data_IF_640300898120
#
_entry.id   IF_640300898120
#
_cell.length_a   1.000
_cell.length_b   1.000
_cell.length_c   1.000
_cell.angle_alpha   90.00
_cell.angle_beta   90.00
_cell.angle_gamma   90.00
#
_symmetry.space_group_name_H-M   'P 1'
#
loop_
_entity.id
_entity.type
_entity.pdbx_description
1 polymer ?
#
# COMPACT_ATOMS: atom_id res chain seq x y z
N UNK A 1 17.68 6.66 6.02
CA UNK A 1 17.80 6.45 5.04
C UNK A 1 16.22 6.89 4.02
N UNK A 2 16.53 7.77 3.02
CA UNK A 2 15.51 8.44 2.15
C UNK A 2 14.94 7.48 1.54
N UNK A 3 13.35 7.45 2.01
CA UNK A 3 12.70 6.52 1.29
C UNK A 3 11.95 6.89 0.17
N UNK A 4 11.22 8.29 0.19
CA UNK A 4 10.90 8.86 -0.93
C UNK A 4 11.51 10.54 -1.31
N UNK A 5 11.93 10.65 -2.62
CA UNK A 5 12.46 12.20 -2.58
C UNK A 5 11.59 12.38 -4.25
N UNK A 6 10.67 13.62 -3.79
CA UNK A 6 9.58 14.24 -4.99
C UNK A 6 10.38 15.50 -5.12
N UNK A 7 10.84 16.10 -6.26
CA UNK A 7 11.57 17.41 -6.76
C UNK A 7 10.54 17.80 -7.88
N UNK A 8 9.72 19.19 -7.14
CA UNK A 8 8.82 19.75 -8.58
C UNK A 8 8.19 18.59 -8.82
N UNK A 9 7.14 17.64 -9.02
CA UNK A 9 6.43 16.36 -9.43
C UNK A 9 5.53 17.13 -10.03
N UNK A 10 4.74 17.50 -11.13
CA UNK A 10 3.28 17.37 -11.14
C UNK A 10 2.60 15.71 -11.06
N UNK A 11 1.31 15.80 -10.73
CA UNK A 11 0.57 15.13 -10.73
C UNK A 11 -0.61 14.94 -11.30
N UNK A 12 -1.25 13.87 -12.69
CA UNK A 12 -1.93 13.89 -13.09
C UNK A 12 -2.90 13.11 -12.89
N UNK A 13 -4.23 13.15 -12.94
CA UNK A 13 -5.42 12.23 -13.04
C UNK A 13 -5.85 12.00 -14.69
N UNK A 14 -5.52 10.95 -15.24
CA UNK A 14 -5.90 11.02 -16.53
C UNK A 14 -5.13 12.29 -17.17
N UNK A 15 -5.68 13.25 -17.95
CA UNK A 15 -5.18 14.65 -18.94
C UNK A 15 -5.39 15.58 -17.73
N UNK A 16 -5.94 15.57 -16.58
CA UNK A 16 -6.15 16.95 -15.82
C UNK A 16 -4.76 16.68 -14.75
N UNK A 17 -4.34 18.04 -14.68
CA UNK A 17 -3.35 18.45 -13.78
C UNK A 17 -3.94 18.36 -12.11
N UNK A 18 -3.41 17.37 -11.36
CA UNK A 18 -4.05 17.77 -10.18
C UNK A 18 -3.29 18.50 -8.58
N UNK A 19 -1.96 17.87 -9.12
CA UNK A 19 -1.11 19.10 -8.19
C UNK A 19 -0.20 19.39 -9.07
N UNK A 20 0.47 20.53 -8.71
CA UNK A 20 1.92 20.62 -9.60
C UNK A 20 3.11 21.50 -8.60
N UNK A 21 4.23 21.13 -9.15
CA UNK A 21 5.17 21.49 -8.75
C UNK A 21 5.35 20.51 -6.97
N UNK A 22 5.29 19.78 -6.76
CA UNK A 22 5.26 19.31 -5.26
C UNK A 22 6.50 18.47 -4.93
N UNK A 23 6.78 19.36 -4.17
CA UNK A 23 8.14 18.58 -3.10
C UNK A 23 7.89 18.13 -1.96
N UNK A 24 8.01 16.60 -1.98
CA UNK A 24 7.79 15.88 -0.42
C UNK A 24 8.80 14.90 -0.65
N UNK A 25 9.72 14.84 0.62
CA UNK A 25 10.58 13.83 1.18
C UNK A 25 9.86 12.74 2.44
N UNK A 26 10.44 11.80 2.22
CA UNK A 26 10.25 11.13 3.60
C UNK A 26 11.56 10.12 3.80
N UNK A 27 11.65 10.03 5.13
CA UNK A 27 13.15 9.14 5.57
C UNK A 27 12.79 8.13 6.63
N UNK A 28 13.25 7.12 6.55
CA UNK A 28 13.26 6.28 7.90
C UNK A 28 12.58 6.14 9.23
N UNK A 29 11.93 5.43 9.83
CA UNK A 29 11.30 6.16 11.22
C UNK A 29 10.20 7.13 10.74
N UNK A 30 10.28 7.93 9.86
CA UNK A 30 9.52 9.33 10.30
C UNK A 30 7.69 8.62 10.42
N UNK A 31 7.08 9.52 10.48
CA UNK A 31 5.50 9.25 10.53
C UNK A 31 5.06 10.53 10.21
N UNK A 32 4.37 10.88 9.28
CA UNK A 32 3.99 11.98 8.45
C UNK A 32 2.42 11.98 7.96
N UNK A 33 1.69 13.10 8.29
CA UNK A 33 0.53 13.37 8.19
C UNK A 33 0.18 14.21 6.64
N UNK A 34 -0.44 13.60 5.87
CA UNK A 34 -1.01 14.36 5.00
C UNK A 34 -2.12 14.69 4.52
N UNK A 35 -2.44 16.40 5.39
CA UNK A 35 -3.69 17.45 5.13
C UNK A 35 -4.10 17.91 4.24
N UNK A 36 -5.15 18.50 3.94
CA UNK A 36 -5.85 19.46 2.92
C UNK A 36 -7.37 19.01 3.10
N UNK A 37 -7.67 20.09 2.45
CA UNK A 37 -9.33 19.51 2.11
C UNK A 37 -9.51 18.62 1.36
N UNK A 38 -11.02 18.09 0.93
CA UNK A 38 -11.09 16.60 0.24
C UNK A 38 -11.23 17.89 -0.96
N UNK A 39 -10.20 16.32 -1.74
CA UNK A 39 -10.05 16.97 -3.65
C UNK A 39 -9.26 17.58 -3.70
N UNK A 40 -8.14 17.84 -2.73
CA UNK A 40 -7.25 17.96 -2.84
C UNK A 40 -6.04 17.51 -3.37
N UNK A 41 -6.18 16.62 -3.85
CA UNK A 41 -4.97 15.66 -4.26
C UNK A 41 -3.94 14.85 -3.67
N UNK A 42 -4.54 14.57 -2.08
CA UNK A 42 -3.78 13.83 -1.53
C UNK A 42 -3.91 12.11 -1.61
N UNK A 43 -4.50 11.69 -2.28
CA UNK A 43 -4.63 10.25 -2.48
C UNK A 43 -4.07 10.33 -4.07
N UNK A 44 -4.41 11.47 -5.13
CA UNK A 44 -3.44 10.65 -6.23
C UNK A 44 -1.87 11.05 -5.86
N UNK A 45 -1.34 12.15 -5.16
CA UNK A 45 0.17 11.97 -4.55
C UNK A 45 0.38 11.00 -4.20
N UNK A 46 -0.71 9.75 -3.31
CA UNK A 46 -0.13 8.56 -2.76
C UNK A 46 -0.44 7.74 -3.71
N UNK A 47 -0.74 7.16 -4.35
CA UNK A 47 -1.25 6.60 -5.78
C UNK A 47 0.38 6.77 -6.28
N UNK A 48 0.57 7.85 -6.59
CA UNK A 48 1.99 8.13 -7.28
C UNK A 48 3.14 6.78 -6.52
N UNK A 49 3.01 7.06 -5.18
CA UNK A 49 4.51 6.04 -4.57
C UNK A 49 4.43 4.32 -5.02
N UNK A 50 2.73 4.32 -5.19
CA UNK A 50 2.98 2.46 -5.57
C UNK A 50 2.68 2.26 -6.91
N UNK A 51 3.05 3.48 -7.45
CA UNK A 51 2.97 3.34 -9.54
C UNK A 51 1.35 2.87 -9.88
N UNK A 52 0.33 3.68 -9.02
CA UNK A 52 -1.15 3.25 -10.03
C UNK A 52 -1.16 4.60 -10.70
N UNK A 53 -0.91 5.79 -10.18
CA UNK A 53 -0.96 6.69 -11.31
C UNK A 53 0.90 7.07 -11.47
N UNK A 54 1.03 7.12 -12.73
CA UNK A 54 1.98 7.36 -13.15
C UNK A 54 2.69 8.89 -12.92
N UNK A 55 4.00 8.97 -12.74
CA UNK A 55 4.68 10.29 -12.79
C UNK A 55 5.70 10.52 -14.30
N UNK A 56 5.19 11.32 -14.66
CA UNK A 56 5.83 12.00 -16.15
C UNK A 56 6.68 13.13 -16.22
N UNK A 57 6.23 13.98 -15.28
CA UNK A 57 7.06 14.85 -15.00
C UNK A 57 7.46 15.74 -13.69
N UNK A 58 8.38 16.27 -13.56
CA UNK A 58 9.21 16.76 -12.96
C UNK A 58 10.78 16.39 -12.58
N UNK A 59 11.45 17.05 -11.70
CA UNK A 59 13.11 17.36 -11.47
C UNK A 59 13.38 16.33 -10.92
N UNK A 60 12.73 15.22 -10.17
CA UNK A 60 13.23 14.21 -8.90
C UNK A 60 11.98 13.50 -8.60
N UNK A 61 11.77 12.19 -9.11
CA UNK A 61 10.64 11.44 -8.32
C UNK A 61 11.49 9.82 -7.85
N UNK A 62 11.43 9.91 -6.87
CA UNK A 62 12.40 8.40 -5.99
C UNK A 62 11.27 8.05 -4.89
N UNK A 63 10.80 6.34 -5.73
CA UNK A 63 10.32 6.04 -3.95
C UNK A 63 11.05 4.63 -3.82
N UNK A 64 11.44 4.68 -2.85
CA UNK A 64 12.34 3.48 -2.50
C UNK A 64 13.63 2.74 -3.55
N UNK A 65 14.20 3.80 -3.89
CA UNK A 65 15.33 3.97 -5.13
C UNK A 65 14.90 3.81 -6.35
N UNK A 66 13.60 3.78 -6.22
CA UNK A 66 13.71 3.06 -7.81
C UNK A 66 12.86 4.88 -8.51
N UNK A 67 13.02 5.25 -9.46
CA UNK A 67 12.76 6.36 -10.65
C UNK A 67 10.97 6.45 -11.14
N UNK A 68 10.34 7.14 -10.38
CA UNK A 68 9.10 6.39 -10.62
C UNK A 68 8.61 7.35 -12.44
N UNK A 69 9.28 7.97 -12.77
CA UNK A 69 9.19 8.30 -14.04
C UNK A 69 9.47 7.28 -15.40
N UNK A 70 10.99 6.37 -14.62
CA UNK A 70 11.37 5.22 -15.62
C UNK A 70 10.74 4.34 -15.54
N UNK A 71 9.98 4.17 -14.51
CA UNK A 71 9.36 2.78 -13.65
C UNK A 71 8.37 2.01 -14.68
N UNK A 72 9.30 0.98 -15.30
CA UNK A 72 8.84 0.01 -16.12
C UNK A 72 7.33 -0.96 -15.50
N UNK A 73 6.67 -1.42 -16.14
CA UNK A 73 5.76 -2.48 -15.56
C UNK A 73 5.80 -3.57 -15.10
N UNK A 74 7.29 -3.88 -15.36
CA UNK A 74 7.80 -5.55 -14.97
C UNK A 74 8.26 -4.80 -13.32
N UNK A 75 8.65 -3.85 -13.18
CA UNK A 75 9.24 -3.43 -11.76
C UNK A 75 8.14 -3.48 -10.83
N UNK A 76 6.72 -2.81 -11.14
CA UNK A 76 5.54 -2.82 -10.18
C UNK A 76 5.43 -3.25 -8.92
N UNK A 77 5.69 -5.13 -9.33
CA UNK A 77 5.32 -5.59 -8.42
C UNK A 77 6.65 -5.56 -7.43
N UNK A 78 7.83 -5.78 -7.29
CA UNK A 78 8.84 -5.49 -6.76
C UNK A 78 8.79 -3.99 -6.12
N UNK A 79 8.42 -3.07 -6.28
CA UNK A 79 8.38 -1.68 -5.92
C UNK A 79 6.64 -2.01 -4.83
N UNK A 80 5.62 -2.55 -5.31
CA UNK A 80 4.58 -3.06 -4.31
C UNK A 80 4.90 -3.82 -2.96
N UNK A 81 5.85 -4.93 -3.37
CA UNK A 81 6.09 -5.80 -2.28
C UNK A 81 6.95 -4.96 -1.23
N UNK A 82 7.60 -3.75 -1.15
CA UNK A 82 8.58 -3.42 -0.44
C UNK A 82 7.46 -1.97 0.62
N UNK A 83 6.08 -2.11 -0.15
CA UNK A 83 5.35 -1.52 1.21
C UNK A 83 3.94 -1.96 1.66
N UNK A 84 3.80 -1.34 2.42
CA UNK A 84 2.20 -1.88 3.32
C UNK A 84 1.52 -0.91 2.71
N UNK A 85 -0.02 -1.38 2.25
CA UNK A 85 -0.99 -0.51 1.66
C UNK A 85 -2.26 -0.99 2.01
N UNK A 86 -2.80 0.27 2.84
CA UNK A 86 -4.11 0.08 3.73
C UNK A 86 -4.74 1.43 2.83
N UNK A 87 -6.52 0.44 1.89
CA UNK A 87 -7.15 1.31 1.45
C UNK A 87 -7.85 1.30 1.90
N UNK A 88 -8.67 2.70 2.15
CA UNK A 88 -9.64 3.41 2.42
C UNK A 88 -11.12 2.34 2.71
N UNK A 89 -11.42 1.71 1.53
CA UNK A 89 -12.48 0.77 0.77
C UNK A 89 -12.10 -0.57 1.59
N UNK A 90 -11.43 -0.77 2.42
CA UNK A 90 -10.60 -2.50 2.74
C UNK A 90 -10.21 -3.01 1.98
N UNK A 91 -10.48 -3.40 0.53
CA UNK A 91 -10.36 -3.92 -0.90
C UNK A 91 -10.04 -5.55 -0.17
N UNK A 92 -10.62 -5.91 0.88
CA UNK A 92 -10.18 -7.34 1.11
C UNK A 92 -10.99 -8.46 -0.14
N UNK A 93 -10.85 -9.95 -0.45
CA UNK A 93 -11.25 -10.25 -1.09
C UNK A 93 -12.58 -10.81 -0.56
N UNK A 94 -13.61 -10.88 -0.77
CA UNK A 94 -14.96 -11.24 -0.83
C UNK A 94 -15.35 -12.67 -0.79
N UNK A 95 -14.77 -13.38 -1.64
CA UNK A 95 -15.01 -14.62 -1.87
C UNK A 95 -13.76 -15.52 -1.10
N UNK A 96 -13.22 -14.91 -0.17
CA UNK A 96 -12.09 -15.54 0.87
C UNK A 96 -12.28 -15.43 2.31
N UNK A 97 -11.83 -16.43 3.13
CA UNK A 97 -11.96 -15.94 4.48
C UNK A 97 -10.60 -15.00 4.56
N UNK A 98 -10.96 -14.58 6.27
CA UNK A 98 -9.67 -13.70 6.56
C UNK A 98 -8.10 -14.85 6.34
N UNK A 99 -7.98 -15.95 6.85
CA UNK A 99 -7.09 -16.41 6.61
C UNK A 99 -6.40 -16.79 5.14
N UNK A 100 -7.29 -17.13 3.99
CA UNK A 100 -7.06 -16.74 2.79
C UNK A 100 -6.73 -15.45 2.08
N UNK A 101 -7.51 -14.34 2.64
CA UNK A 101 -6.81 -13.17 2.26
C UNK A 101 -5.67 -12.81 2.34
N UNK A 102 -4.90 -13.18 4.09
CA UNK A 102 -3.84 -13.14 4.43
C UNK A 102 -2.71 -13.92 3.54
N UNK A 103 -3.23 -15.43 3.29
CA UNK A 103 -2.18 -16.48 2.57
C UNK A 103 -2.06 -16.10 1.38
N UNK A 104 -2.66 -15.74 0.87
CA UNK A 104 -2.89 -14.88 -0.92
C UNK A 104 -1.69 -13.90 -0.73
N UNK A 105 -1.80 -12.86 -0.37
CA UNK A 105 -0.80 -11.94 -0.10
C UNK A 105 0.91 -12.16 0.08
N UNK A 106 1.11 -13.06 0.69
CA UNK A 106 2.10 -13.87 1.34
C UNK A 106 3.20 -14.67 0.05
N UNK A 107 1.95 -15.75 -0.30
CA UNK A 107 2.13 -16.07 -2.21
C UNK A 107 2.28 -15.19 -2.65
N UNK A 108 1.66 -14.25 -2.90
CA UNK A 108 1.62 -13.55 -3.58
C UNK A 108 3.00 -12.53 -4.18
N UNK A 109 3.81 -12.07 -2.09
CA UNK A 109 4.68 -11.78 -2.44
C UNK A 109 6.13 -12.47 -2.07
N UNK A 110 5.55 -13.94 -2.55
CA UNK A 110 7.30 -14.84 -2.45
C UNK A 110 6.98 -16.29 -1.49
N UNK A 111 6.70 -15.95 -0.73
CA UNK A 111 6.37 -16.88 0.48
C UNK A 111 6.06 -18.59 0.21
N UNK A 112 6.76 -19.37 -0.16
CA UNK A 112 6.57 -20.59 -0.71
C UNK A 112 6.65 -21.94 0.54
N UNK A 113 7.11 -21.50 1.78
CA UNK A 113 7.14 -22.69 3.26
C UNK A 113 5.67 -22.42 3.12
N UNK A 114 4.94 -23.62 3.70
CA UNK A 114 3.60 -23.80 4.10
C UNK A 114 3.25 -23.29 5.49
N UNK A 115 4.41 -23.91 6.34
CA UNK A 115 4.90 -23.86 7.94
C UNK A 115 5.25 -22.20 8.03
N UNK A 116 5.82 -21.75 7.51
CA UNK A 116 6.29 -20.22 7.36
C UNK A 116 4.95 -19.65 7.43
N UNK A 117 4.45 -19.77 6.04
CA UNK A 117 3.02 -18.85 5.96
C UNK A 117 2.45 -18.74 7.31
N UNK A 118 1.73 -20.14 7.85
CA UNK A 118 0.80 -20.43 8.57
C UNK A 118 1.22 -19.53 9.84
N UNK A 119 2.90 -19.75 10.11
CA UNK A 119 3.67 -19.01 11.54
C UNK A 119 2.99 -17.29 11.17
N UNK A 120 3.34 -16.89 10.58
CA UNK A 120 3.18 -15.80 9.86
C UNK A 120 1.65 -15.18 9.85
N UNK A 121 0.79 -15.65 9.58
CA UNK A 121 -0.64 -15.90 9.24
C UNK A 121 -1.23 -15.57 11.07
N UNK A 122 -0.95 -17.00 11.92
CA UNK A 122 -0.75 -16.50 13.29
C UNK A 122 -0.54 -15.53 13.73
N UNK A 123 1.14 -15.38 13.88
CA UNK A 123 1.53 -13.90 14.57
C UNK A 123 1.21 -12.63 14.10
N UNK A 124 0.59 -12.30 12.32
CA UNK A 124 0.09 -11.21 12.71
C UNK A 124 -1.46 -11.11 13.28
N UNK A 125 -2.51 -11.74 13.22
CA UNK A 125 -3.70 -11.87 13.54
C UNK A 125 -3.69 -11.97 15.11
N UNK A 126 -2.46 -12.27 15.69
CA UNK A 126 -2.39 -12.24 17.05
C UNK A 126 -2.32 -10.62 17.47
N UNK A 127 -1.18 -10.14 16.82
CA UNK A 127 -0.59 -8.81 16.67
C UNK A 127 -2.01 -7.47 16.51
N UNK A 128 -2.93 -7.66 15.83
CA UNK A 128 -4.12 -6.97 15.74
C UNK A 128 -5.14 -7.80 16.35
N UNK A 129 -5.69 -8.33 17.48
CA UNK A 129 -6.51 -8.91 18.16
C UNK A 129 -7.64 -9.47 17.43
N UNK A 130 -6.98 -10.78 16.59
CA UNK A 130 -7.88 -11.19 15.44
C UNK A 130 -7.53 -12.85 15.08
N UNK A 131 -6.74 -13.32 16.58
CA UNK A 131 -6.18 -14.81 16.18
C UNK A 131 -7.75 -15.99 15.80
N UNK A 132 -8.82 -15.66 16.57
CA UNK A 132 -9.76 -16.52 16.34
C UNK A 132 -10.74 -16.52 15.21
N UNK A 133 -10.47 -15.20 14.40
CA UNK A 133 -11.19 -14.85 13.53
C UNK A 133 -10.65 -15.42 12.11
N UNK A 134 -10.01 -16.42 12.18
CA UNK A 134 -9.17 -16.41 10.40
C UNK A 134 -10.47 -17.50 9.37
N UNK A 135 -11.03 -18.11 10.34
CA UNK A 135 -11.93 -18.51 9.16
C UNK A 135 -13.29 -18.03 8.94
N UNK A 136 -13.09 -16.78 9.38
CA UNK A 136 -14.43 -16.00 9.12
C UNK A 136 -14.57 -15.52 7.72
N UNK A 137 -15.59 -15.15 6.93
CA UNK A 137 -15.36 -14.17 5.71
C UNK A 137 -15.64 -12.46 5.97
N UNK A 138 -14.97 -11.99 5.12
CA UNK A 138 -15.52 -10.45 5.51
C UNK A 138 -16.57 -9.79 5.40
N UNK A 139 -17.54 -10.50 5.10
CA UNK A 139 -19.02 -9.89 5.45
C UNK A 139 -19.62 -10.48 7.00
N UNK A 140 -19.08 -11.08 7.28
CA UNK A 140 -19.04 -11.45 8.68
C UNK A 140 -18.56 -10.70 9.90
N UNK A 141 -17.86 -9.68 9.07
CA UNK A 141 -16.62 -9.24 10.15
C UNK A 141 -17.27 -7.62 10.27
N UNK A 142 -17.52 -6.36 11.59
CA UNK A 142 -17.34 -5.28 11.26
C UNK A 142 -16.22 -4.60 10.88
N UNK A 143 -16.80 -3.67 10.65
CA UNK A 143 -15.80 -2.47 9.48
C UNK A 143 -14.79 -1.89 10.77
N UNK A 144 -14.91 -2.16 11.98
CA UNK A 144 -13.43 -2.29 12.70
C UNK A 144 -12.21 -3.34 12.91
N UNK A 145 -13.45 -4.82 12.57
CA UNK A 145 -12.55 -5.64 12.21
C UNK A 145 -11.93 -5.79 11.00
N UNK A 146 -13.14 -5.28 9.97
CA UNK A 146 -12.13 -5.48 8.74
C UNK A 146 -11.13 -4.70 8.39
N UNK A 147 -11.02 -3.18 8.84
CA UNK A 147 -9.69 -2.19 9.56
C UNK A 147 -8.42 -3.01 9.81
N UNK A 148 -8.63 -3.72 11.05
CA UNK A 148 -7.57 -4.63 11.53
C UNK A 148 -7.54 -5.29 10.80
N UNK A 149 -8.12 -6.81 10.09
CA UNK A 149 -7.37 -7.22 8.86
C UNK A 149 -6.93 -6.75 7.76
N UNK A 150 -7.12 -5.89 7.47
CA UNK A 150 -6.49 -4.74 6.32
C UNK A 150 -5.18 -4.28 6.71
N UNK A 151 -5.07 -3.91 7.90
CA UNK A 151 -3.98 -3.63 9.05
C UNK A 151 -2.79 -4.69 8.60
N UNK A 152 -3.51 -6.12 9.33
CA UNK A 152 -2.83 -7.34 9.22
C UNK A 152 -2.03 -7.99 7.92
N UNK A 153 -2.76 -7.61 6.75
CA UNK A 153 -2.54 -7.49 5.66
C UNK A 153 -1.17 -6.70 5.02
N UNK A 154 -1.21 -5.73 5.54
CA UNK A 154 -0.05 -4.74 4.77
C UNK A 154 1.36 -5.06 5.59
#
# INVERSE_FOLDING_TARGET
MQLIDYKNVNVYQESQLVLQNVCFDAEEGEFIYLTGKVGTGKSSLLKTFYGELPVNEGQQARVLGYDMKELRRSQLPELRKKLGIIFQDFQLLTDRTVDANLRFVLKATGWKNKIEINQRISEVLQLVGMETKGYKMPSELSGGEQQRIVIARA
#
